data_IF_728490234468
#
_entry.id   IF_728490234468
#
_cell.length_a   1.000
_cell.length_b   1.000
_cell.length_c   1.000
_cell.angle_alpha   90.00
_cell.angle_beta   90.00
_cell.angle_gamma   90.00
#
_symmetry.space_group_name_H-M   'P 1'
#
loop_
_entity.id
_entity.type
_entity.pdbx_description
1 polymer ?
#
# COMPACT_ATOMS: atom_id res chain seq x y z
N UNK A 1 15.07 8.85 1.78
CA UNK A 1 14.36 7.65 0.81
C UNK A 1 12.84 7.35 1.52
N UNK A 2 12.29 7.58 0.23
CA UNK A 2 10.62 7.46 0.77
C UNK A 2 9.87 6.23 0.34
N UNK A 3 9.43 5.55 1.62
CA UNK A 3 8.65 4.17 0.84
C UNK A 3 7.19 4.41 1.07
N UNK A 4 6.50 3.63 0.10
CA UNK A 4 5.37 3.32 -0.17
C UNK A 4 4.83 1.98 0.04
N UNK A 5 3.92 1.87 1.38
CA UNK A 5 3.67 0.35 1.84
C UNK A 5 2.51 -0.21 1.40
N UNK A 6 2.23 -0.98 0.25
CA UNK A 6 1.15 -1.26 -0.75
C UNK A 6 0.79 -2.48 0.15
N UNK A 7 -0.62 -2.56 1.08
CA UNK A 7 -1.17 -3.50 1.84
C UNK A 7 -2.35 -4.11 1.62
N UNK A 8 -2.63 -5.36 1.10
CA UNK A 8 -3.68 -5.75 1.56
C UNK A 8 -4.53 -5.14 2.47
N UNK A 9 -6.10 -5.02 2.34
CA UNK A 9 -6.79 -4.50 3.46
C UNK A 9 -8.52 -4.88 3.53
N UNK A 10 -8.69 -5.33 2.23
CA UNK A 10 -10.11 -6.12 2.45
C UNK A 10 -10.28 -7.27 3.28
N UNK A 11 -11.14 -7.67 3.62
CA UNK A 11 -11.54 -8.75 5.06
C UNK A 11 -10.59 -8.36 6.02
N UNK A 12 -9.97 -7.92 6.34
CA UNK A 12 -9.34 -7.17 8.02
C UNK A 12 -9.77 -6.39 8.21
N UNK A 13 -9.57 -5.87 9.79
CA UNK A 13 -9.54 -5.11 10.90
C UNK A 13 -8.63 -4.29 10.80
N UNK A 14 -8.77 -2.98 11.52
CA UNK A 14 -7.61 -1.90 11.78
C UNK A 14 -6.68 -2.69 12.32
N UNK A 15 -6.90 -3.44 13.39
CA UNK A 15 -5.88 -4.08 14.10
C UNK A 15 -4.74 -4.63 13.05
N UNK A 16 -5.24 -5.83 12.76
CA UNK A 16 -4.75 -6.70 11.81
C UNK A 16 -3.81 -5.66 10.93
N UNK A 17 -4.24 -4.81 10.24
CA UNK A 17 -4.11 -3.72 9.44
C UNK A 17 -2.32 -2.89 9.51
N UNK A 18 -2.55 -2.49 10.87
CA UNK A 18 -1.99 -1.74 11.97
C UNK A 18 -0.62 -2.96 12.17
N UNK A 19 -1.41 -4.05 12.45
CA UNK A 19 0.22 -4.48 13.06
C UNK A 19 1.03 -5.21 11.63
N UNK A 20 0.45 -5.27 10.60
CA UNK A 20 1.56 -6.06 9.81
C UNK A 20 1.96 -4.76 9.09
N UNK A 21 1.29 -3.07 8.79
CA UNK A 21 2.50 -1.98 8.59
C UNK A 21 3.43 -1.87 9.88
N UNK A 22 3.09 -1.94 11.04
CA UNK A 22 4.38 -1.85 11.99
C UNK A 22 5.26 -3.02 11.41
N UNK A 23 5.20 -4.09 11.58
CA UNK A 23 6.10 -5.10 11.25
C UNK A 23 6.62 -4.86 9.43
N UNK A 24 5.93 -4.61 8.65
CA UNK A 24 6.54 -4.27 7.24
C UNK A 24 7.65 -3.15 7.47
N UNK A 25 7.21 -2.37 8.34
CA UNK A 25 8.16 -0.61 8.73
C UNK A 25 9.19 -1.48 9.09
N UNK A 26 9.17 -2.03 10.16
CA UNK A 26 10.15 -2.74 10.83
C UNK A 26 11.55 -3.51 9.75
N UNK A 27 11.02 -4.13 9.01
CA UNK A 27 11.42 -4.64 8.09
C UNK A 27 12.13 -3.91 7.25
N UNK A 28 11.48 -2.79 6.51
CA UNK A 28 12.41 -2.04 5.57
C UNK A 28 13.07 -0.86 6.31
N UNK A 29 13.31 -0.36 7.74
CA UNK A 29 14.40 -0.11 8.24
C UNK A 29 15.68 -0.67 8.50
N UNK A 30 14.96 -2.39 8.78
CA UNK A 30 16.16 -2.80 8.94
C UNK A 30 17.16 -3.22 7.59
N UNK A 31 16.62 -3.13 6.61
CA UNK A 31 16.89 -3.01 4.92
C UNK A 31 17.81 -1.88 4.47
N UNK A 32 17.05 -0.74 5.05
CA UNK A 32 17.10 0.24 4.59
C UNK A 32 17.68 1.49 5.41
N UNK A 33 17.74 1.56 6.70
CA UNK A 33 18.38 1.94 7.88
C UNK A 33 16.86 2.76 8.50
N UNK A 34 17.47 3.49 9.67
CA UNK A 34 16.22 3.97 10.26
C UNK A 34 15.74 5.16 10.34
N UNK A 35 16.52 6.25 8.96
CA UNK A 35 15.85 7.81 8.56
C UNK A 35 14.93 7.48 7.58
N UNK A 36 14.26 5.93 7.07
CA UNK A 36 13.76 6.03 5.74
C UNK A 36 12.21 6.94 6.29
N UNK A 37 11.33 7.72 5.46
CA UNK A 37 10.29 7.78 5.85
C UNK A 37 9.23 7.18 5.00
N UNK A 38 7.96 6.82 5.59
CA UNK A 38 6.86 6.43 5.19
C UNK A 38 5.82 7.36 4.50
N UNK A 39 5.42 6.93 3.10
CA UNK A 39 4.75 7.72 2.73
C UNK A 39 3.05 7.44 3.67
N UNK A 40 1.93 8.14 4.08
CA UNK A 40 0.80 8.11 4.09
C UNK A 40 -0.18 7.29 3.59
N UNK A 41 -0.24 6.01 3.43
CA UNK A 41 -0.63 5.02 2.61
C UNK A 41 -2.03 4.44 3.17
N UNK A 42 -1.99 4.36 4.19
CA UNK A 42 -3.35 4.02 5.27
C UNK A 42 -4.03 5.11 5.15
N UNK A 43 -5.64 4.95 5.17
CA UNK A 43 -6.63 5.80 5.52
C UNK A 43 -7.74 5.29 6.25
N UNK A 44 -8.18 5.46 7.26
CA UNK A 44 -9.27 4.10 8.59
C UNK A 44 -10.39 4.67 7.86
N UNK A 45 -11.03 3.74 8.24
CA UNK A 45 -12.67 3.07 7.74
C UNK A 45 -13.36 4.73 7.88
N UNK A 46 -12.96 5.24 9.28
CA UNK A 46 -13.58 6.23 9.87
C UNK A 46 -13.51 7.53 9.57
N UNK A 47 -12.31 7.79 8.54
CA UNK A 47 -11.43 8.53 8.04
C UNK A 47 -12.72 9.12 6.19
N UNK A 48 -12.53 7.56 6.10
CA UNK A 48 -13.29 7.00 4.90
C UNK A 48 -14.61 7.61 4.89
N UNK A 49 -14.95 7.05 5.70
CA UNK A 49 -16.89 7.23 6.02
C UNK A 49 -17.48 8.50 5.96
N UNK A 50 -16.29 9.20 6.82
CA UNK A 50 -16.23 10.86 7.41
C UNK A 50 -16.08 11.30 5.43
N UNK A 51 -14.97 11.19 4.80
CA UNK A 51 -14.60 11.61 3.22
C UNK A 51 -15.81 11.33 2.35
N UNK A 52 -16.85 10.71 2.27
CA UNK A 52 -17.56 10.24 1.87
C UNK A 52 -19.32 10.77 1.81
N UNK A 53 -19.18 10.38 3.07
CA UNK A 53 -20.31 11.11 3.67
C UNK A 53 -21.00 12.54 3.60
N UNK A 54 -19.64 13.53 3.60
CA UNK A 54 -19.71 14.58 3.50
C UNK A 54 -18.94 15.40 2.10
N UNK A 55 -18.93 14.66 0.97
CA UNK A 55 -18.75 14.90 -0.51
C UNK A 55 -19.99 15.31 -0.79
N UNK A 56 -20.31 16.81 -1.76
CA UNK A 56 -21.15 17.50 -2.77
C UNK A 56 -21.76 16.62 -3.42
N UNK A 57 -20.84 15.46 -4.22
CA UNK A 57 -20.98 14.62 -5.17
C UNK A 57 -20.45 12.78 -4.87
N UNK A 58 -21.32 12.58 -3.81
CA UNK A 58 -21.15 11.48 -3.12
C UNK A 58 -21.35 10.18 -3.91
N UNK A 59 -23.19 10.43 -4.34
CA UNK A 59 -23.62 9.64 -5.40
C UNK A 59 -23.34 9.46 -6.69
N UNK A 60 -22.45 10.30 -7.13
CA UNK A 60 -21.47 10.36 -8.49
C UNK A 60 -20.28 9.87 -8.28
N UNK A 61 -19.19 9.39 -7.36
CA UNK A 61 -18.41 9.08 -7.14
C UNK A 61 -18.04 7.77 -7.47
N UNK A 62 -16.89 7.16 -7.82
CA UNK A 62 -16.96 6.00 -7.78
C UNK A 62 -15.35 5.99 -6.70
N UNK A 63 -15.55 5.52 -5.87
CA UNK A 63 -14.87 5.37 -4.60
C UNK A 63 -13.69 4.64 -4.68
N UNK A 64 -13.71 4.17 -5.74
CA UNK A 64 -12.56 2.69 -4.83
C UNK A 64 -11.54 3.63 -6.13
N UNK A 65 -11.91 4.25 -7.10
CA UNK A 65 -11.30 4.63 -8.22
C UNK A 65 -11.02 6.58 -7.27
N UNK A 66 -11.61 6.41 -6.26
CA UNK A 66 -11.32 7.97 -5.51
C UNK A 66 -9.80 8.00 -4.80
N UNK A 67 -10.06 6.57 -4.20
CA UNK A 67 -9.20 6.12 -3.42
C UNK A 67 -8.00 5.36 -3.82
N UNK A 68 -7.83 4.87 -4.84
CA UNK A 68 -6.97 4.85 -5.66
C UNK A 68 -5.92 6.02 -6.24
N UNK A 69 -6.77 6.94 -6.51
CA UNK A 69 -6.30 8.48 -7.26
C UNK A 69 -5.53 9.18 -5.41
N UNK A 70 -5.91 8.71 -5.05
CA UNK A 70 -5.29 9.25 -3.60
C UNK A 70 -4.16 8.68 -3.21
N UNK A 71 -4.20 7.50 -3.08
CA UNK A 71 -2.93 6.57 -3.02
C UNK A 71 -1.74 7.00 -3.73
N UNK A 72 -2.01 7.18 -5.03
CA UNK A 72 -1.18 7.34 -6.69
C UNK A 72 -0.36 8.91 -5.86
N UNK A 73 -1.42 9.78 -5.51
CA UNK A 73 -0.97 11.19 -5.01
C UNK A 73 0.22 10.83 -4.09
N UNK A 74 0.62 9.74 -3.49
CA UNK A 74 0.89 9.65 -2.11
C UNK A 74 2.48 9.17 -2.92
N UNK A 75 1.84 8.06 -3.97
CA UNK A 75 2.90 7.08 -4.65
C UNK A 75 4.26 7.98 -5.47
N UNK A 76 3.59 8.39 -5.53
CA UNK A 76 4.68 9.87 -6.44
C UNK A 76 5.69 10.39 -5.97
N UNK A 77 5.50 10.53 -4.88
CA UNK A 77 7.07 11.40 -4.00
C UNK A 77 8.11 9.99 -3.43
N UNK A 78 7.05 9.20 -3.75
CA UNK A 78 8.19 7.74 -2.96
C UNK A 78 9.09 7.30 -3.92
N UNK A 79 10.44 6.69 -3.28
CA UNK A 79 11.22 6.30 -4.07
C UNK A 79 10.97 4.60 -4.37
N UNK A 80 9.86 4.02 -3.42
CA UNK A 80 10.06 2.45 -3.61
C UNK A 80 8.52 2.38 -3.42
N UNK A 81 7.83 1.45 -4.08
CA UNK A 81 6.76 0.81 -3.63
C UNK A 81 6.66 -0.29 -3.46
N UNK A 82 6.41 -0.62 -1.33
CA UNK A 82 6.77 -2.01 -0.76
C UNK A 82 5.62 -2.95 -0.70
N UNK A 83 5.53 -3.68 -1.47
CA UNK A 83 4.59 -4.84 -1.67
C UNK A 83 4.43 -5.95 -0.20
N UNK A 84 3.22 -5.87 -0.18
CA UNK A 84 3.07 -6.87 1.34
C UNK A 84 2.54 -8.07 1.03
N UNK A 85 2.73 -9.14 1.53
CA UNK A 85 1.91 -11.23 1.25
C UNK A 85 0.73 -10.74 0.76
N UNK A 86 0.64 -11.41 -0.05
CA UNK A 86 -1.08 -11.18 -0.44
C UNK A 86 -1.41 -10.27 -1.30
N UNK A 87 -0.60 -9.09 -1.84
CA UNK A 87 -1.24 -8.38 -2.90
C UNK A 87 -1.51 -8.50 -4.18
N UNK A 88 -1.05 -9.61 -4.67
CA UNK A 88 -1.76 -10.26 -6.09
C UNK A 88 -3.45 -10.03 -6.17
N UNK A 89 -4.11 -10.62 -5.15
CA UNK A 89 -5.70 -10.66 -4.52
C UNK A 89 -5.97 -9.13 -4.35
N UNK A 90 -5.14 -7.76 -4.15
CA UNK A 90 -5.73 -7.21 -4.04
C UNK A 90 -5.57 -5.85 -5.30
N UNK A 91 -7.07 -5.57 -5.50
CA UNK A 91 -7.10 -4.72 -7.13
C UNK A 91 -5.81 -3.75 -6.87
N UNK A 92 -5.71 -2.57 -5.40
CA UNK A 92 -5.04 -1.76 -5.46
C UNK A 92 -3.89 -1.92 -5.26
N UNK A 93 -3.57 -2.85 -4.66
CA UNK A 93 -2.27 -3.20 -4.64
C UNK A 93 -1.30 -3.59 -6.38
N UNK A 94 -2.58 -4.44 -7.10
CA UNK A 94 -2.03 -4.55 -8.36
C UNK A 94 -1.61 -3.47 -9.24
N UNK A 95 -2.36 -2.83 -8.91
CA UNK A 95 -2.44 -1.32 -9.82
C UNK A 95 -1.77 -0.09 -9.41
N UNK A 96 -1.16 -0.36 -8.12
CA UNK A 96 0.17 0.52 -8.01
C UNK A 96 1.20 -0.05 -8.39
N UNK A 97 1.43 -1.72 -8.41
CA UNK A 97 2.47 -2.38 -9.02
C UNK A 97 2.62 -2.08 -9.87
N UNK A 98 1.43 -1.97 -10.79
CA UNK A 98 1.61 -2.05 -12.57
C UNK A 98 2.25 -0.59 -12.79
N UNK A 99 1.30 0.79 -12.30
CA UNK A 99 1.30 1.55 -12.56
C UNK A 99 3.56 2.00 -11.92
N UNK A 100 3.51 1.91 -10.92
CA UNK A 100 5.38 1.86 -10.60
C UNK A 100 6.25 1.06 -11.59
N UNK A 101 5.47 0.07 -11.74
CA UNK A 101 7.14 -0.45 -12.85
C UNK A 101 6.46 0.00 -14.30
N UNK A 102 5.19 0.66 -14.91
CA UNK A 102 5.45 1.40 -16.00
C UNK A 102 6.26 2.70 -15.78
N UNK A 103 5.78 3.86 -14.86
CA UNK A 103 6.87 4.48 -14.88
C UNK A 103 8.43 4.74 -13.72
N UNK A 104 9.06 3.47 -13.88
CA UNK A 104 10.60 3.26 -13.34
C UNK A 104 10.24 2.95 -12.13
N UNK A 105 9.53 3.70 -11.06
CA UNK A 105 9.61 3.40 -9.83
C UNK A 105 10.14 2.07 -9.53
N UNK A 106 11.10 1.34 -8.40
CA UNK A 106 11.70 0.52 -7.80
C UNK A 106 10.71 -0.28 -7.00
N UNK A 107 10.33 -1.64 -6.85
CA UNK A 107 9.60 -2.27 -6.21
C UNK A 107 9.90 -3.41 -5.47
N UNK A 108 9.83 -3.26 -4.58
CA UNK A 108 10.02 -4.45 -3.32
C UNK A 108 9.09 -5.35 -3.84
N UNK A 109 9.19 -6.59 -3.57
CA UNK A 109 8.13 -7.79 -3.57
C UNK A 109 8.18 -8.58 -2.29
N UNK A 110 7.00 -8.96 -1.42
CA UNK A 110 7.47 -9.70 -0.34
C UNK A 110 8.51 -10.92 -0.96
N UNK A 111 9.69 -11.53 0.28
CA UNK A 111 10.28 -12.67 0.35
C UNK A 111 9.59 -14.05 -0.29
N UNK A 112 9.63 -14.53 -1.37
CA UNK A 112 8.86 -15.84 -1.70
C UNK A 112 9.16 -17.03 -0.17
N UNK A 113 8.33 -17.30 -0.15
CA UNK A 113 7.93 -18.83 0.61
C UNK A 113 9.24 -19.73 0.72
N UNK A 114 9.38 -19.74 1.36
CA UNK A 114 11.04 -20.80 1.39
C UNK A 114 10.93 -22.54 0.85
N UNK A 115 9.31 -23.11 0.39
CA UNK A 115 8.92 -23.78 -0.33
C UNK A 115 9.04 -23.13 -1.64
N UNK A 116 9.21 -21.90 -1.91
CA UNK A 116 9.23 -21.76 -3.41
C UNK A 116 10.40 -21.48 -3.96
N UNK A 117 11.50 -21.21 -2.52
CA UNK A 117 13.20 -21.16 -3.04
C UNK A 117 13.51 -22.74 -3.27
N UNK A 118 13.11 -23.36 -2.40
CA UNK A 118 13.62 -25.14 -3.06
C UNK A 118 12.86 -25.30 -4.16
N UNK A 119 11.73 -25.36 -4.84
CA UNK A 119 11.54 -25.55 -5.97
C UNK A 119 12.28 -24.66 -7.42
N UNK A 120 13.09 -23.85 -6.73
CA UNK A 120 14.25 -23.46 -7.93
C UNK A 120 15.28 -24.35 -8.05
#
# INVERSE_FOLDING_TARGET
MRIFISQPMTGLDEEEILFTRAKEKAKARLMFGDDVEFAPSYTSDATRMRVEQHSKRAYEMNWDIYWLVDSLRFLCTCDILWLVEGWEKSKGCTMEREIAEMYGLDVYYPTPNYKELEDV
#
